data_IF_767133877734
#
_entry.id   IF_767133877734
#
_cell.length_a   1.000
_cell.length_b   1.000
_cell.length_c   1.000
_cell.angle_alpha   90.00
_cell.angle_beta   90.00
_cell.angle_gamma   90.00
#
_symmetry.space_group_name_H-M   'P 1'
#
loop_
_entity.id
_entity.type
_entity.pdbx_description
1 polymer ?
#
# COMPACT_ATOMS: atom_id res chain seq x y z
N UNK A 1 -4.16 4.66 14.17
CA UNK A 1 -2.33 4.65 14.35
C UNK A 1 -1.67 5.50 13.55
N UNK A 2 -1.06 6.60 14.28
CA UNK A 2 -0.15 6.96 13.59
C UNK A 2 1.66 6.42 13.94
N UNK A 3 2.23 7.50 12.98
CA UNK A 3 3.61 6.73 12.77
C UNK A 3 4.53 7.29 14.13
N UNK A 4 4.11 8.00 14.58
CA UNK A 4 4.99 8.28 15.78
C UNK A 4 3.49 7.91 17.31
N UNK A 5 4.32 7.54 18.64
CA UNK A 5 4.24 7.38 19.72
C UNK A 5 3.34 8.70 20.41
N UNK A 6 1.77 8.86 20.51
CA UNK A 6 1.69 10.10 21.68
C UNK A 6 1.18 9.70 23.19
N UNK A 7 1.18 8.12 23.39
CA UNK A 7 1.31 7.93 24.79
C UNK A 7 2.12 8.83 25.72
N UNK A 8 2.35 8.96 26.69
CA UNK A 8 2.98 9.60 27.78
C UNK A 8 3.61 8.19 28.33
N UNK A 9 5.14 8.62 27.72
CA UNK A 9 6.29 7.94 27.82
C UNK A 9 6.72 7.23 29.48
N UNK A 10 6.24 8.04 30.23
CA UNK A 10 6.69 7.73 31.30
C UNK A 10 6.06 6.69 32.02
N UNK A 11 4.52 6.22 31.33
CA UNK A 11 3.85 5.09 32.11
C UNK A 11 4.65 3.82 31.84
N UNK A 12 4.03 2.95 32.49
CA UNK A 12 3.90 1.34 32.20
C UNK A 12 2.74 0.76 31.21
N UNK A 13 3.14 0.17 29.92
CA UNK A 13 1.79 -0.40 29.30
C UNK A 13 0.28 -0.93 30.18
N UNK A 14 0.58 -1.28 31.38
CA UNK A 14 -0.36 -1.34 32.46
C UNK A 14 -1.16 -0.10 32.93
N UNK A 15 -0.14 0.78 33.16
CA UNK A 15 -0.86 2.25 33.62
C UNK A 15 -1.25 2.85 32.32
N UNK A 16 -0.87 2.26 31.24
CA UNK A 16 -1.47 3.11 29.72
C UNK A 16 -2.88 2.57 29.37
N UNK A 17 -3.18 1.26 29.94
CA UNK A 17 -4.16 0.37 29.37
C UNK A 17 -5.29 1.22 30.53
N UNK A 18 -4.64 1.61 31.90
CA UNK A 18 -5.93 2.13 32.57
C UNK A 18 -6.08 3.30 32.54
N UNK A 19 -5.98 4.42 31.85
CA UNK A 19 -5.86 5.63 31.13
C UNK A 19 -6.76 5.74 30.36
N UNK A 20 -6.38 5.13 29.55
CA UNK A 20 -7.00 4.64 27.85
C UNK A 20 -8.77 3.82 27.81
N UNK A 21 -8.60 2.62 28.32
CA UNK A 21 -9.66 1.94 28.80
C UNK A 21 -10.88 2.63 28.21
N UNK A 22 -11.00 3.14 29.51
CA UNK A 22 -12.34 4.06 30.08
C UNK A 22 -13.09 4.85 28.90
N UNK A 23 -12.34 4.96 28.10
CA UNK A 23 -12.51 6.02 26.57
C UNK A 23 -13.22 5.53 25.51
N UNK A 24 -13.21 3.64 25.90
CA UNK A 24 -13.62 2.90 24.59
C UNK A 24 -14.37 2.10 25.67
N UNK A 25 -16.00 2.06 24.46
CA UNK A 25 -16.91 1.35 25.02
C UNK A 25 -17.00 -0.39 25.34
N UNK A 26 -16.02 -0.50 24.03
CA UNK A 26 -15.99 -1.77 23.59
C UNK A 26 -14.24 -2.45 23.95
N UNK A 27 -13.67 -2.05 24.94
CA UNK A 27 -12.46 -1.88 25.30
C UNK A 27 -12.51 -3.62 25.67
N UNK A 28 -11.92 -4.50 25.22
CA UNK A 28 -11.52 -5.64 25.31
C UNK A 28 -10.05 -5.97 26.24
N UNK A 29 -9.39 -6.33 27.47
CA UNK A 29 -8.86 -6.71 28.31
C UNK A 29 -8.24 -7.59 28.04
N UNK A 30 -8.82 -8.88 27.41
CA UNK A 30 -8.39 -10.38 27.45
C UNK A 30 -7.46 -9.63 26.01
N UNK A 31 -8.40 -9.44 25.19
CA UNK A 31 -7.66 -8.87 23.60
C UNK A 31 -6.29 -8.48 24.24
N UNK A 32 -6.23 -7.00 24.50
CA UNK A 32 -4.73 -6.24 25.15
C UNK A 32 -3.71 -7.21 25.70
N UNK A 33 -4.11 -7.87 26.27
CA UNK A 33 -3.45 -8.78 27.29
C UNK A 33 -2.78 -9.71 26.14
N UNK A 34 -3.35 -10.58 25.43
CA UNK A 34 -3.37 -11.26 24.43
C UNK A 34 -2.02 -10.51 23.00
N UNK A 35 -2.55 -9.68 22.63
CA UNK A 35 -1.24 -8.65 21.83
C UNK A 35 -0.06 -8.40 22.42
N UNK A 36 -0.11 -8.04 23.79
CA UNK A 36 0.76 -7.90 25.10
C UNK A 36 1.84 -9.10 24.39
N UNK A 37 1.01 -9.55 25.29
CA UNK A 37 1.67 -11.24 24.62
C UNK A 37 2.42 -11.47 23.50
N UNK A 38 1.83 -11.61 22.61
CA UNK A 38 1.91 -11.70 21.07
C UNK A 38 3.41 -10.76 20.90
N UNK A 39 3.50 -9.65 20.95
CA UNK A 39 4.36 -8.76 20.71
C UNK A 39 5.59 -8.88 21.45
N UNK A 40 5.80 -9.48 22.53
CA UNK A 40 6.43 -9.33 23.75
C UNK A 40 6.85 -8.19 24.34
N UNK A 41 5.38 -7.46 24.59
CA UNK A 41 5.87 -6.41 25.12
C UNK A 41 5.88 -6.34 26.42
N UNK A 42 6.74 -5.88 27.64
CA UNK A 42 6.69 -5.60 29.00
C UNK A 42 5.97 -4.52 29.42
N UNK A 43 5.12 -5.66 30.41
CA UNK A 43 3.88 -4.94 31.14
C UNK A 43 4.13 -3.85 32.17
N UNK A 44 5.54 -4.18 33.07
CA UNK A 44 5.93 -3.10 33.86
C UNK A 44 6.77 -2.04 34.14
N UNK A 45 7.50 -2.05 32.65
CA UNK A 45 8.29 -1.11 31.87
C UNK A 45 7.90 0.39 31.48
N UNK A 46 8.85 0.97 31.32
CA UNK A 46 8.09 2.39 30.79
C UNK A 46 8.15 2.48 29.56
N UNK A 47 7.14 3.32 28.45
CA UNK A 47 7.48 3.00 27.48
C UNK A 47 8.24 3.91 27.07
N UNK A 48 9.10 4.76 27.28
CA UNK A 48 10.08 5.52 27.16
C UNK A 48 11.28 4.13 26.48
N UNK A 49 11.49 3.18 27.48
CA UNK A 49 12.41 2.22 27.14
C UNK A 49 12.02 1.50 25.87
N UNK A 50 10.97 1.25 25.24
CA UNK A 50 10.38 0.95 24.06
C UNK A 50 11.41 1.33 22.61
N UNK A 51 11.78 0.16 22.07
CA UNK A 51 11.94 0.53 20.41
C UNK A 51 10.81 1.30 19.75
N UNK A 52 10.98 1.76 18.59
CA UNK A 52 10.35 2.35 17.48
C UNK A 52 9.01 1.03 17.29
N UNK A 53 9.48 -0.19 17.05
CA UNK A 53 8.27 -1.07 16.83
C UNK A 53 8.19 -1.42 18.06
N UNK A 54 8.41 -1.26 18.59
CA UNK A 54 7.54 -1.98 19.93
C UNK A 54 6.75 -1.02 20.39
N UNK A 55 6.91 0.20 20.22
CA UNK A 55 5.73 1.24 20.33
C UNK A 55 4.72 1.29 19.46
N UNK A 56 4.91 1.10 18.25
CA UNK A 56 3.90 0.66 17.27
C UNK A 56 3.49 -0.54 17.55
N UNK A 57 4.35 -1.35 17.91
CA UNK A 57 3.15 -2.42 18.40
C UNK A 57 2.41 -2.56 19.45
N UNK A 58 2.88 -1.71 20.28
CA UNK A 58 1.77 -1.50 21.46
C UNK A 58 0.75 -0.12 20.70
N UNK A 59 0.50 0.11 20.21
CA UNK A 59 -0.53 1.36 19.27
C UNK A 59 -1.48 0.28 18.47
N UNK A 60 -0.70 -0.61 18.01
CA UNK A 60 -1.70 -1.86 17.36
C UNK A 60 -2.44 -2.36 18.48
N UNK A 61 -1.81 -2.68 19.77
CA UNK A 61 -2.31 -3.74 20.74
C UNK A 61 -3.90 -2.70 21.45
N UNK A 62 -3.31 -1.41 21.29
CA UNK A 62 -4.34 -0.85 21.86
C UNK A 62 -5.75 -0.46 20.73
N UNK A 63 -5.20 -0.29 19.46
CA UNK A 63 -6.15 -0.26 18.72
C UNK A 63 -6.97 -1.72 17.67
N UNK A 64 -5.96 -2.38 18.03
CA UNK A 64 -7.60 -4.06 18.51
C UNK A 64 -8.04 -4.01 19.53
N UNK A 65 -7.53 -3.79 20.53
CA UNK A 65 -8.59 -4.03 21.74
C UNK A 65 -10.00 -3.13 22.19
N UNK A 66 -10.24 -2.39 20.80
CA UNK A 66 -11.71 -1.83 21.40
C UNK A 66 -12.60 -2.33 20.19
N UNK A 67 -12.39 -3.48 18.95
CA UNK A 67 -12.80 -3.77 18.12
C UNK A 67 -13.73 -3.27 17.39
N UNK A 68 -12.71 -1.99 16.96
CA UNK A 68 -12.92 -1.41 15.87
C UNK A 68 -13.12 -2.07 14.06
N UNK A 69 -14.21 -1.45 13.61
CA UNK A 69 -15.02 -1.69 12.53
C UNK A 69 -13.64 -1.42 11.48
N UNK A 70 -13.44 -0.13 11.13
CA UNK A 70 -12.13 0.63 10.66
C UNK A 70 -11.07 1.52 11.28
N UNK A 71 -9.99 0.77 10.90
CA UNK A 71 -8.95 1.53 10.88
C UNK A 71 -8.37 1.86 10.21
N UNK A 72 -7.69 2.84 10.78
CA UNK A 72 -6.71 3.63 10.14
C UNK A 72 -5.59 3.84 10.57
N UNK A 73 -4.27 3.79 9.67
CA UNK A 73 -2.71 3.96 9.89
C UNK A 73 -2.04 4.59 8.91
N UNK A 74 -1.49 5.43 9.86
CA UNK A 74 -0.97 6.09 8.95
C UNK A 74 1.03 6.00 9.08
N UNK A 75 1.31 5.48 7.87
CA UNK A 75 2.64 5.36 7.88
C UNK A 75 3.18 3.75 9.08
N UNK A 76 2.15 2.51 9.60
CA UNK A 76 2.31 1.87 10.33
C UNK A 76 3.85 1.13 10.19
N UNK A 77 4.36 1.11 9.22
CA UNK A 77 6.23 0.46 8.63
C UNK A 77 6.87 1.15 9.03
N UNK A 78 6.94 2.42 8.69
CA UNK A 78 8.12 3.44 8.71
C UNK A 78 8.90 3.34 9.84
N UNK A 79 10.00 3.49 9.11
CA UNK A 79 11.54 3.52 10.38
C UNK A 79 12.01 2.18 11.33
N UNK A 80 10.89 1.12 10.94
CA UNK A 80 10.68 -0.23 11.38
C UNK A 80 12.22 -1.30 10.68
N UNK A 81 12.55 -1.73 11.04
CA UNK A 81 13.93 -2.60 10.68
C UNK A 81 12.83 -4.19 9.72
N UNK A 82 13.69 -4.11 8.65
CA UNK A 82 12.45 -5.34 8.35
C UNK A 82 11.88 -6.26 8.70
N UNK A 83 12.59 -6.58 9.65
CA UNK A 83 12.26 -7.95 10.80
C UNK A 83 11.01 -7.85 11.36
N UNK A 84 10.54 -6.50 12.13
CA UNK A 84 9.57 -5.89 12.49
C UNK A 84 8.38 -5.65 11.51
N UNK A 85 8.82 -4.86 10.40
CA UNK A 85 7.84 -4.49 9.17
C UNK A 85 7.39 -6.12 9.01
N UNK A 86 7.94 -6.82 8.56
CA UNK A 86 7.33 -8.14 8.13
C UNK A 86 6.35 -8.82 9.28
N UNK A 87 6.45 -8.89 10.49
CA UNK A 87 6.07 -8.88 11.46
C UNK A 87 4.41 -8.23 11.99
N UNK A 88 4.78 -6.62 11.35
CA UNK A 88 3.84 -6.21 11.37
C UNK A 88 2.43 -5.87 10.39
N UNK A 89 2.71 -6.45 9.10
CA UNK A 89 2.23 -6.61 8.09
C UNK A 89 1.60 -8.10 7.82
N UNK A 90 2.32 -8.97 8.65
CA UNK A 90 1.12 -10.71 9.29
C UNK A 90 0.62 -9.84 10.18
N UNK A 91 0.25 -9.27 11.20
CA UNK A 91 -0.56 -9.11 12.03
C UNK A 91 -1.88 -8.17 11.78
N UNK A 92 -1.18 -7.41 10.39
CA UNK A 92 -2.28 -6.22 9.68
C UNK A 92 -3.22 -7.28 8.78
N UNK A 93 -2.13 -8.33 8.45
CA UNK A 93 -3.08 -9.64 7.16
C UNK A 93 -4.27 -10.48 8.29
N UNK A 94 -3.62 -10.87 9.18
CA UNK A 94 -4.60 -11.79 10.30
C UNK A 94 -5.03 -10.63 10.77
N UNK A 95 -5.40 -9.59 11.27
CA UNK A 95 -6.75 -9.08 11.89
C UNK A 95 -7.53 -8.69 10.62
N UNK A 96 -7.42 -8.92 8.90
CA UNK A 96 -8.17 -8.62 7.71
C UNK A 96 -8.92 -10.00 7.22
N UNK A 97 -8.48 -11.02 8.38
CA UNK A 97 -9.46 -11.93 7.91
C UNK A 97 -10.56 -12.22 8.12
N UNK A 98 -11.31 -11.50 9.03
CA UNK A 98 -12.31 -10.99 9.85
C UNK A 98 -13.06 -9.97 8.73
N UNK A 99 -13.80 -10.51 8.14
CA UNK A 99 -14.83 -9.13 6.57
C UNK A 99 -15.56 -8.40 7.47
N UNK A 100 -15.66 -8.04 8.96
CA UNK A 100 -16.28 -7.18 9.53
C UNK A 100 -14.69 -6.10 9.48
N UNK A 101 -13.89 -5.69 9.55
CA UNK A 101 -13.00 -4.74 9.79
C UNK A 101 -12.14 -4.61 8.04
N UNK A 102 -12.05 -3.16 8.12
CA UNK A 102 -11.73 -2.43 7.37
C UNK A 102 -10.41 -1.78 7.74
N UNK A 103 -9.16 -1.67 6.84
CA UNK A 103 -7.83 -1.03 7.60
C UNK A 103 -7.79 -0.64 5.80
N UNK A 104 -7.84 0.93 6.46
CA UNK A 104 -7.10 1.89 5.60
C UNK A 104 -5.39 2.78 5.55
N UNK A 105 -4.61 2.48 5.03
CA UNK A 105 -3.57 2.61 5.50
C UNK A 105 -2.47 3.60 4.61
N UNK A 106 -2.36 4.30 4.91
CA UNK A 106 -1.13 5.20 4.23
C UNK A 106 0.56 4.68 4.06
N UNK A 107 0.73 4.99 3.04
CA UNK A 107 2.46 3.84 2.86
C UNK A 107 3.16 4.85 1.70
N UNK A 108 4.31 4.81 1.91
CA UNK A 108 4.97 5.09 0.73
C UNK A 108 6.12 4.09 0.45
N UNK A 109 5.95 2.83 1.01
CA UNK A 109 6.37 1.84 1.16
C UNK A 109 5.63 0.39 0.07
N UNK A 110 6.09 0.67 -1.45
CA UNK A 110 5.51 -0.17 -1.81
C UNK A 110 5.55 -1.46 -2.04
N UNK A 111 6.23 -2.02 -1.60
CA UNK A 111 6.26 -3.32 -1.27
C UNK A 111 5.42 -3.32 -0.45
N UNK A 112 5.17 -2.61 0.69
CA UNK A 112 3.70 -3.32 1.72
C UNK A 112 2.35 -3.43 1.12
N UNK A 113 2.06 -2.39 0.37
CA UNK A 113 1.00 -2.45 -0.66
C UNK A 113 1.18 -3.92 -1.41
N UNK A 114 1.93 -4.18 -1.96
CA UNK A 114 2.03 -5.78 -2.94
C UNK A 114 1.66 -6.82 -2.12
N UNK A 115 2.10 -6.55 -0.72
CA UNK A 115 1.71 -8.20 0.49
C UNK A 115 0.34 -7.98 0.65
N UNK A 116 -0.27 -6.32 1.40
CA UNK A 116 -1.89 -6.24 1.93
C UNK A 116 -2.66 -6.00 1.51
N UNK A 117 -2.23 -4.92 0.58
CA UNK A 117 -3.37 -4.32 -0.44
C UNK A 117 -4.15 -4.71 -1.33
N UNK A 118 -5.34 -4.91 -0.69
CA UNK A 118 -6.67 -5.50 -1.98
C UNK A 118 -7.00 -4.07 -2.93
N UNK A 119 -7.04 -2.99 -2.20
CA UNK A 119 -7.46 -2.12 -2.92
C UNK A 119 -6.58 -0.44 -2.74
N UNK A 120 -6.02 -0.01 -4.18
CA UNK A 120 -5.00 1.16 -4.28
C UNK A 120 -5.78 2.03 -4.89
N UNK A 121 -5.12 3.58 -4.09
CA UNK A 121 -5.15 5.19 -4.24
C UNK A 121 -3.86 5.37 -4.16
N UNK A 122 -3.62 5.77 -5.76
CA UNK A 122 -2.07 6.29 -5.59
C UNK A 122 -2.29 7.86 -5.93
N UNK A 123 -1.55 8.63 -4.72
CA UNK A 123 -1.67 10.28 -5.01
C UNK A 123 -0.62 10.94 -5.23
N UNK A 124 0.02 11.38 -6.11
CA UNK A 124 0.71 12.34 -6.95
C UNK A 124 0.35 13.77 -7.21
N UNK A 125 0.84 14.80 -6.46
CA UNK A 125 1.00 16.38 -6.53
C UNK A 125 -0.40 16.61 -6.37
N UNK A 126 -1.16 16.29 -5.82
CA UNK A 126 -2.35 16.38 -5.42
C UNK A 126 -3.66 15.84 -5.95
N UNK A 127 -3.31 15.10 -7.02
CA UNK A 127 -4.36 14.23 -7.86
C UNK A 127 -4.00 12.84 -7.72
N UNK A 128 -4.92 12.12 -8.33
CA UNK A 128 -5.47 10.83 -7.90
C UNK A 128 -5.22 10.50 -9.01
N UNK A 129 -4.04 9.14 -9.16
CA UNK A 129 -2.97 8.98 -10.63
C UNK A 129 -3.59 7.56 -10.96
N UNK A 130 -3.82 6.56 -9.64
CA UNK A 130 -4.49 5.30 -9.93
C UNK A 130 -5.52 5.30 -8.70
N UNK A 131 -6.55 4.37 -9.04
CA UNK A 131 -7.53 3.75 -7.98
C UNK A 131 -8.58 2.68 -8.27
N UNK A 132 -8.05 1.82 -7.61
CA UNK A 132 -8.69 0.42 -8.16
C UNK A 132 -8.51 -0.93 -7.15
N UNK A 133 -9.33 -2.16 -7.65
CA UNK A 133 -8.36 -3.25 -6.97
C UNK A 133 -7.33 -3.65 -7.07
N UNK A 134 -6.23 -4.29 -6.63
CA UNK A 134 -4.88 -4.39 -6.98
C UNK A 134 -4.69 -5.23 -8.07
N UNK A 135 -6.29 -6.72 -8.30
CA UNK A 135 -6.63 -7.44 -9.40
C UNK A 135 -6.86 -6.73 -10.55
N UNK A 136 -7.79 -5.43 -10.63
CA UNK A 136 -7.70 -4.71 -11.66
C UNK A 136 -7.30 -4.29 -12.17
N UNK A 137 -6.45 -3.36 -11.60
CA UNK A 137 -5.09 -2.22 -12.08
C UNK A 137 -4.26 -3.68 -12.80
N UNK A 138 -3.70 -4.90 -12.08
CA UNK A 138 -3.12 -5.63 -12.89
C UNK A 138 -3.44 -6.03 -13.85
N UNK A 139 -4.55 -6.91 -14.41
CA UNK A 139 -5.18 -6.63 -15.77
C UNK A 139 -5.45 -5.56 -16.94
N UNK A 140 -5.79 -4.63 -15.88
CA UNK A 140 -5.88 -3.27 -16.96
C UNK A 140 -4.39 -2.84 -17.90
N UNK A 141 -4.01 -2.93 -17.05
CA UNK A 141 -1.92 -2.06 -17.16
C UNK A 141 -1.02 -3.24 -17.35
N UNK A 142 -0.67 -3.36 -19.00
CA UNK A 142 0.02 -4.63 -19.06
C UNK A 142 1.20 -3.69 -19.90
N UNK A 143 2.61 -4.37 -19.88
CA UNK A 143 3.89 -3.84 -19.94
C UNK A 143 3.94 -4.42 -21.23
N UNK A 144 4.55 -3.66 -22.37
CA UNK A 144 4.90 -4.59 -23.68
C UNK A 144 6.25 -3.54 -24.23
N UNK A 145 6.73 -4.82 -24.81
CA UNK A 145 8.41 -4.56 -24.94
C UNK A 145 9.08 -5.29 -26.23
N UNK A 146 9.88 -4.89 -26.96
CA UNK A 146 9.79 -5.28 -28.32
C UNK A 146 10.82 -5.04 -29.48
N UNK A 147 11.13 -4.66 -30.46
CA UNK A 147 12.30 -3.99 -31.57
C UNK A 147 11.90 -2.80 -31.78
N UNK A 148 12.48 -1.59 -31.69
CA UNK A 148 11.90 -0.12 -31.96
C UNK A 148 11.89 0.05 -33.27
N UNK A 149 11.66 -0.76 -34.54
CA UNK A 149 11.92 -0.95 -35.39
C UNK A 149 9.93 -1.50 -36.00
N UNK A 150 10.10 -2.07 -34.94
CA UNK A 150 8.25 -2.67 -34.77
C UNK A 150 7.22 -1.66 -34.08
N UNK A 151 7.92 -0.24 -33.89
CA UNK A 151 6.91 0.41 -32.78
C UNK A 151 6.50 1.40 -34.12
N UNK A 152 5.90 1.47 -34.40
CA UNK A 152 5.68 2.70 -35.35
C UNK A 152 4.85 3.40 -34.51
N UNK A 153 3.97 4.77 -35.04
CA UNK A 153 3.51 5.80 -34.67
C UNK A 153 1.47 5.70 -33.99
N UNK A 154 1.35 4.49 -34.15
CA UNK A 154 0.10 3.90 -33.96
C UNK A 154 -0.02 3.51 -32.76
N UNK A 155 0.57 2.51 -32.72
CA UNK A 155 1.27 2.04 -31.85
C UNK A 155 1.74 2.86 -30.32
N UNK A 156 2.65 3.12 -30.93
CA UNK A 156 3.47 4.27 -29.73
C UNK A 156 2.25 5.36 -29.14
N UNK A 157 1.17 5.56 -29.65
CA UNK A 157 0.64 6.70 -29.36
C UNK A 157 -0.57 5.82 -28.46
N UNK A 158 -0.50 4.57 -28.41
CA UNK A 158 -1.12 3.63 -27.40
C UNK A 158 -0.32 3.27 -26.12
N UNK A 159 0.57 3.79 -26.08
CA UNK A 159 1.52 3.77 -24.73
C UNK A 159 0.71 5.30 -23.73
N UNK A 160 1.16 4.55 -22.75
CA UNK A 160 1.23 5.71 -21.79
C UNK A 160 2.04 5.99 -21.66
N UNK A 161 3.51 5.42 -21.25
CA UNK A 161 4.87 5.54 -20.63
C UNK A 161 5.40 4.79 -21.71
N UNK A 162 6.48 5.53 -22.32
CA UNK A 162 7.37 4.75 -23.07
C UNK A 162 9.05 5.06 -22.78
N UNK A 163 10.09 4.09 -22.84
CA UNK A 163 11.29 4.07 -22.76
C UNK A 163 12.21 3.52 -23.57
N UNK A 164 12.99 4.09 -24.28
CA UNK A 164 13.67 3.31 -25.65
C UNK A 164 14.86 2.94 -24.90
N UNK A 165 15.40 1.66 -25.16
CA UNK A 165 16.67 1.00 -24.82
C UNK A 165 17.51 0.90 -26.00
N UNK A 166 19.09 0.02 -25.92
CA UNK A 166 19.89 -0.09 -27.17
C UNK A 166 19.24 -1.42 -27.92
N UNK A 167 18.03 -2.19 -27.24
CA UNK A 167 17.44 -3.65 -27.46
C UNK A 167 16.20 -3.16 -28.02
N UNK A 168 15.20 -1.94 -28.26
CA UNK A 168 14.31 -2.06 -28.18
C UNK A 168 13.39 -0.73 -27.65
N UNK A 169 11.94 -1.36 -27.31
CA UNK A 169 11.41 -0.23 -26.25
C UNK A 169 10.58 -0.81 -25.27
N UNK A 170 10.45 -0.25 -24.16
CA UNK A 170 9.45 -0.88 -23.41
C UNK A 170 8.34 0.14 -23.32
N UNK A 171 7.04 -0.07 -22.77
CA UNK A 171 6.15 0.63 -22.40
C UNK A 171 4.69 -0.11 -22.00
N UNK A 172 4.14 1.04 -21.29
CA UNK A 172 2.96 0.69 -20.49
C UNK A 172 2.03 0.92 -21.06
N UNK A 173 0.56 -0.21 -21.06
CA UNK A 173 -0.80 0.46 -22.03
C UNK A 173 -1.63 -0.24 -21.62
N UNK A 174 -2.87 0.05 -22.28
CA UNK A 174 -4.00 -0.41 -21.23
C UNK A 174 -4.46 -1.28 -22.75
N UNK A 175 -3.93 -1.44 -24.02
CA UNK A 175 -4.43 -1.95 -24.86
C UNK A 175 -2.81 -2.70 -25.93
N UNK A 176 -2.73 -4.18 -24.95
CA UNK A 176 -1.61 -4.76 -24.82
C UNK A 176 -2.37 -5.83 -25.81
N UNK A 177 -3.73 -6.38 -25.93
CA UNK A 177 -3.80 -7.16 -27.12
C UNK A 177 -4.14 -6.39 -28.38
N UNK A 178 -4.25 -4.83 -28.63
CA UNK A 178 -4.08 -4.75 -29.87
C UNK A 178 -2.27 -4.79 -30.23
N UNK A 179 -1.39 -4.62 -28.96
CA UNK A 179 0.50 -4.93 -29.71
C UNK A 179 0.37 -6.67 -29.82
N UNK A 180 -0.31 -7.11 -29.46
CA UNK A 180 -0.52 -8.79 -29.86
C UNK A 180 -1.29 -8.87 -31.57
N UNK A 181 -2.39 -8.49 -31.49
CA UNK A 181 -2.72 -9.10 -32.93
C UNK A 181 -1.67 -8.73 -33.71
N UNK A 182 -1.02 -6.97 -33.43
CA UNK A 182 -0.36 -6.44 -35.04
C UNK A 182 0.91 -7.14 -35.10
N UNK A 183 1.84 -7.21 -33.73
CA UNK A 183 3.28 -7.61 -33.95
C UNK A 183 3.52 -9.13 -33.16
N UNK A 184 2.00 -9.91 -32.47
CA UNK A 184 2.77 -11.42 -32.85
C UNK A 184 3.48 -11.53 -31.83
N UNK A 185 4.24 -12.30 -32.10
CA UNK A 185 5.63 -13.16 -31.55
C UNK A 185 6.40 -12.14 -31.22
N UNK A 186 6.42 -10.97 -32.09
CA UNK A 186 7.32 -10.33 -32.04
C UNK A 186 7.29 -9.14 -30.38
N UNK A 187 6.26 -9.27 -30.21
CA UNK A 187 6.37 -8.34 -28.68
C UNK A 187 6.09 -9.46 -27.45
N UNK A 188 6.81 -9.07 -26.18
CA UNK A 188 6.76 -9.48 -25.07
C UNK A 188 5.73 -8.65 -24.08
N UNK A 189 4.63 -9.16 -23.58
CA UNK A 189 3.87 -8.67 -22.65
C UNK A 189 3.74 -9.60 -21.45
N UNK A 190 3.84 -8.61 -20.74
CA UNK A 190 4.10 -8.68 -18.83
C UNK A 190 3.11 -8.26 -17.85
N UNK A 191 2.19 -8.60 -17.03
CA UNK A 191 1.58 -7.99 -16.10
C UNK A 191 3.07 -6.87 -14.92
N UNK A 192 2.68 -6.04 -15.20
CA UNK A 192 4.04 -5.21 -13.82
C UNK A 192 3.49 -5.48 -12.58
N UNK A 193 4.51 -5.57 -11.84
CA UNK A 193 4.50 -4.97 -10.19
C UNK A 193 3.42 -3.72 -10.41
N UNK A 194 2.88 -3.91 -9.12
CA UNK A 194 2.65 -2.52 -8.55
C UNK A 194 3.15 -1.61 -8.10
N UNK A 195 4.82 -2.35 -7.68
CA UNK A 195 5.93 -0.51 -8.24
C UNK A 195 5.86 -0.46 -9.78
N UNK A 196 6.32 -1.24 -10.24
CA UNK A 196 6.55 -0.88 -11.77
C UNK A 196 5.03 0.12 -12.34
N UNK A 197 4.45 -0.72 -11.91
CA UNK A 197 2.77 0.09 -12.55
C UNK A 197 2.87 1.80 -12.21
N UNK A 198 3.35 2.03 -10.48
CA UNK A 198 3.15 3.57 -10.46
C UNK A 198 4.56 4.03 -10.65
N UNK A 199 5.78 3.56 -10.88
CA UNK A 199 6.81 4.44 -11.62
C UNK A 199 6.46 4.69 -12.72
N UNK A 200 6.00 3.83 -13.47
CA UNK A 200 5.51 4.06 -15.03
C UNK A 200 4.62 5.45 -15.23
N UNK A 201 3.16 4.92 -14.43
CA UNK A 201 2.14 6.37 -14.61
C UNK A 201 2.74 7.66 -13.95
N UNK A 202 3.17 7.62 -13.11
CA UNK A 202 4.70 8.71 -12.64
C UNK A 202 5.26 9.46 -13.69
N UNK A 203 5.91 8.44 -14.38
CA UNK A 203 6.10 8.95 -16.15
C UNK A 203 5.28 8.86 -16.96
N UNK A 204 4.51 9.17 -17.14
CA UNK A 204 3.27 9.14 -18.13
C UNK A 204 3.60 10.36 -19.13
N UNK A 205 3.53 9.87 -20.42
CA UNK A 205 3.73 11.56 -21.73
C UNK A 205 2.39 11.66 -20.92
N UNK A 206 2.82 13.36 -21.52
CA UNK A 206 1.61 14.98 -21.23
C UNK A 206 0.69 14.75 -21.57
N UNK A 207 0.29 13.78 -23.01
CA UNK A 207 -1.09 13.55 -23.48
C UNK A 207 -2.12 13.35 -21.95
N UNK A 208 -1.20 11.96 -22.06
CA UNK A 208 -2.32 11.16 -20.93
C UNK A 208 -2.96 11.68 -19.95
N UNK A 209 -2.34 13.26 -19.19
CA UNK A 209 -2.72 14.30 -18.34
C UNK A 209 -4.15 14.84 -18.63
N UNK A 210 -4.36 15.09 -19.80
CA UNK A 210 -5.15 15.70 -20.42
C UNK A 210 -6.87 15.04 -20.29
N UNK A 211 -6.27 13.77 -21.06
CA UNK A 211 -7.64 12.86 -20.76
C UNK A 211 -8.16 12.10 -19.85
N UNK A 212 -7.41 12.29 -18.25
CA UNK A 212 -7.92 11.51 -17.39
C UNK A 212 -8.69 12.90 -17.00
N UNK A 213 -8.04 14.01 -17.26
CA UNK A 213 -9.14 15.65 -16.60
C UNK A 213 -10.47 15.38 -16.96
N UNK A 214 -10.65 15.20 -18.73
CA UNK A 214 -12.05 15.01 -19.35
C UNK A 214 -12.52 13.64 -19.04
N UNK A 215 -12.33 12.58 -18.44
CA UNK A 215 -13.08 11.26 -18.17
C UNK A 215 -13.48 11.65 -16.56
N UNK A 216 -13.22 12.82 -15.44
CA UNK A 216 -13.37 13.19 -14.55
C UNK A 216 -14.44 14.10 -14.48
N UNK A 217 -14.65 15.34 -15.31
CA UNK A 217 -15.32 15.79 -15.30
C UNK A 217 -16.92 15.85 -15.80
N UNK A 218 -16.70 14.70 -16.64
CA UNK A 218 -18.27 14.09 -17.00
C UNK A 218 -19.11 12.98 -15.73
N UNK A 219 -19.25 12.95 -14.79
CA UNK A 219 -19.52 12.69 -13.39
C UNK A 219 -20.40 13.34 -13.09
#
# INVERSE_FOLDING_TARGET
VYSENYFNERWTTKQLEKMIAPFYRKWDHQVFEFYLEKFDLPINKSIKTFSTGMKMKLSLAVAFSHHAELYIFDEPTSGLDPLARNELLEIIQQELIDENKTIFMSTHIISDLEKIADYIIHLSDGEVILNGSKEQLLQRYQVVSGAIEDLDDELASLLIYEEHKRTGFIGLTEHAQVFKEILGHKVNIITPSIENLMVYLEKRKPKYHENIKLMEEGF
#
